data_IF_498381207076
#
_entry.id   IF_498381207076
#
_cell.length_a   1.000
_cell.length_b   1.000
_cell.length_c   1.000
_cell.angle_alpha   90.00
_cell.angle_beta   90.00
_cell.angle_gamma   90.00
#
_symmetry.space_group_name_H-M   'P 1'
#
loop_
_entity.id
_entity.type
_entity.pdbx_description
1 polymer ?
#
# COMPACT_ATOMS: atom_id res chain seq x y z
N UNK A 1 8.48 22.86 -7.62
CA UNK A 1 7.85 22.86 -6.61
C UNK A 1 7.53 24.42 -6.29
N UNK A 2 6.05 24.21 -5.94
CA UNK A 2 6.03 25.69 -5.23
C UNK A 2 4.83 25.24 -3.52
N UNK A 3 5.21 26.40 -2.95
CA UNK A 3 4.80 26.36 -2.12
C UNK A 3 3.74 27.47 -1.19
N UNK A 4 2.85 27.53 -0.72
CA UNK A 4 1.86 28.26 -0.10
C UNK A 4 1.71 27.98 1.07
N UNK A 5 1.49 29.56 1.37
CA UNK A 5 0.62 29.19 2.91
C UNK A 5 -0.01 30.77 3.31
N UNK A 6 -0.59 31.26 2.10
CA UNK A 6 -1.92 32.31 1.87
C UNK A 6 -2.86 31.63 0.61
N UNK A 7 -3.74 31.94 0.78
CA UNK A 7 -5.22 31.84 -0.19
C UNK A 7 -5.26 30.51 -0.65
N UNK A 8 -5.22 29.81 0.39
CA UNK A 8 -4.43 28.58 0.45
C UNK A 8 -6.12 27.88 -0.95
N UNK A 9 -7.00 28.00 0.08
CA UNK A 9 -8.40 27.69 -0.62
C UNK A 9 -8.89 28.13 -2.06
N UNK A 10 -8.77 29.47 -2.53
CA UNK A 10 -8.42 29.73 -3.84
C UNK A 10 -7.41 28.91 -4.79
N UNK A 11 -6.10 28.97 -4.58
CA UNK A 11 -5.16 27.81 -5.26
C UNK A 11 -5.21 26.79 -5.47
N UNK A 12 -5.75 26.16 -4.45
CA UNK A 12 -6.75 24.94 -4.25
C UNK A 12 -7.55 24.92 -5.27
N UNK A 13 -8.64 25.42 -5.41
CA UNK A 13 -9.84 24.97 -6.26
C UNK A 13 -9.14 25.53 -7.86
N UNK A 14 -7.92 26.46 -8.40
CA UNK A 14 -7.70 26.88 -9.31
C UNK A 14 -6.78 25.38 -9.52
N UNK A 15 -6.03 25.04 -9.21
CA UNK A 15 -5.75 23.60 -9.72
C UNK A 15 -6.17 22.65 -9.80
N UNK A 16 -7.42 22.40 -8.92
CA UNK A 16 -8.62 21.46 -8.93
C UNK A 16 -9.05 21.33 -10.20
N UNK A 17 -9.40 22.78 -10.84
CA UNK A 17 -9.62 23.00 -12.18
C UNK A 17 -9.13 22.58 -13.49
N UNK A 18 -7.75 22.59 -12.99
CA UNK A 18 -6.70 22.04 -13.81
C UNK A 18 -7.03 20.71 -14.46
N UNK A 19 -7.34 20.16 -13.51
CA UNK A 19 -7.65 18.69 -14.06
C UNK A 19 -8.48 18.22 -15.46
N UNK A 20 -7.84 17.00 -15.94
CA UNK A 20 -8.48 16.54 -17.23
C UNK A 20 -9.04 15.34 -17.21
N UNK A 21 -7.81 14.53 -16.25
CA UNK A 21 -8.24 13.05 -16.36
C UNK A 21 -8.91 12.45 -15.03
N UNK A 22 -8.41 13.07 -14.18
CA UNK A 22 -8.15 12.41 -12.52
C UNK A 22 -7.86 13.00 -11.90
N UNK A 23 -8.93 12.97 -10.53
CA UNK A 23 -8.84 14.03 -9.61
C UNK A 23 -8.84 12.70 -7.89
N UNK A 24 -7.57 12.45 -7.58
CA UNK A 24 -7.41 11.29 -5.94
C UNK A 24 -7.02 12.63 -5.02
N UNK A 25 -8.21 12.61 -4.30
CA UNK A 25 -7.91 13.24 -3.19
C UNK A 25 -8.34 12.29 -1.11
N UNK A 26 -7.26 12.70 -0.90
CA UNK A 26 -7.59 11.82 0.85
C UNK A 26 -7.02 12.82 1.44
N UNK A 27 -8.23 12.86 2.21
CA UNK A 27 -8.20 14.14 3.39
C UNK A 27 -9.25 14.48 4.89
N UNK A 28 -8.50 14.40 5.93
CA UNK A 28 -8.96 13.80 7.17
C UNK A 28 -10.57 14.91 7.51
N UNK A 29 -10.37 16.29 6.55
CA UNK A 29 -11.61 17.05 6.92
C UNK A 29 -12.15 17.38 5.37
N UNK A 30 -13.23 17.54 4.96
CA UNK A 30 -13.43 18.29 3.84
C UNK A 30 -14.65 18.84 3.65
N UNK A 31 -14.94 20.76 4.05
CA UNK A 31 -16.60 20.79 3.61
C UNK A 31 -16.87 21.01 2.56
N UNK A 32 -17.14 19.98 2.13
CA UNK A 32 -17.92 19.55 0.40
C UNK A 32 -18.60 20.84 0.25
N UNK A 33 -19.18 21.67 0.69
CA UNK A 33 -19.94 22.91 0.34
C UNK A 33 -19.05 23.88 -0.24
N UNK A 34 -18.17 23.70 -0.32
CA UNK A 34 -16.95 24.75 -1.07
C UNK A 34 -16.54 24.09 -2.15
N UNK A 35 -16.20 22.76 -2.11
CA UNK A 35 -15.77 22.46 -3.15
C UNK A 35 -16.83 21.61 -4.42
N UNK A 36 -18.34 21.60 -3.60
CA UNK A 36 -19.20 21.07 -4.51
C UNK A 36 -19.18 21.61 -6.13
N UNK A 37 -19.28 22.60 -6.36
CA UNK A 37 -19.24 23.62 -7.65
C UNK A 37 -18.09 23.10 -8.97
N UNK A 38 -16.64 22.95 -8.13
CA UNK A 38 -15.83 22.66 -8.44
C UNK A 38 -15.47 21.09 -9.18
N UNK A 39 -16.33 20.11 -7.92
CA UNK A 39 -16.49 18.78 -8.28
C UNK A 39 -17.58 18.19 -9.47
N UNK A 40 -18.36 19.01 -9.13
CA UNK A 40 -19.68 19.05 -9.85
C UNK A 40 -19.55 18.99 -11.46
N UNK A 41 -18.55 20.36 -12.07
CA UNK A 41 -18.36 21.06 -13.02
C UNK A 41 -17.20 20.37 -13.63
N UNK A 42 -16.16 19.65 -12.58
CA UNK A 42 -15.24 18.59 -13.35
C UNK A 42 -15.66 17.32 -13.87
N UNK A 43 -16.64 16.71 -12.99
CA UNK A 43 -17.33 15.38 -13.45
C UNK A 43 -17.99 15.76 -14.62
N UNK A 44 -18.41 16.74 -14.60
CA UNK A 44 -19.20 16.86 -16.34
C UNK A 44 -18.72 17.01 -17.56
N UNK A 45 -17.28 17.26 -17.29
CA UNK A 45 -16.04 16.95 -18.19
C UNK A 45 -15.04 16.01 -18.42
N UNK A 46 -15.85 15.15 -17.64
CA UNK A 46 -15.93 13.95 -17.74
C UNK A 46 -14.42 13.32 -16.82
N UNK A 47 -13.97 14.36 -16.06
CA UNK A 47 -12.77 13.34 -15.10
C UNK A 47 -13.19 12.65 -14.09
N UNK A 48 -12.70 11.57 -13.75
CA UNK A 48 -12.53 10.56 -13.18
C UNK A 48 -12.45 11.59 -11.46
N UNK A 49 -13.12 11.42 -10.09
CA UNK A 49 -13.00 12.43 -8.98
C UNK A 49 -13.29 10.97 -8.05
N UNK A 50 -11.89 10.71 -7.38
CA UNK A 50 -12.27 9.84 -6.08
C UNK A 50 -11.72 10.63 -5.07
N UNK A 51 -12.53 10.55 -3.92
CA UNK A 51 -12.12 11.06 -2.42
C UNK A 51 -12.51 10.20 -1.20
N UNK A 52 -11.57 10.20 -0.71
CA UNK A 52 -11.41 9.35 0.30
C UNK A 52 -11.28 10.61 1.80
N UNK A 53 -12.16 10.30 2.71
CA UNK A 53 -12.10 11.37 4.02
C UNK A 53 -12.34 10.19 5.27
N UNK A 54 -11.51 10.52 6.18
CA UNK A 54 -12.11 10.54 7.31
C UNK A 54 -13.51 10.44 7.89
N UNK A 55 -13.90 8.94 8.11
CA UNK A 55 -15.40 8.69 9.22
C UNK A 55 -15.69 9.84 10.75
N UNK A 56 -16.39 10.62 10.30
CA UNK A 56 -16.67 11.31 11.46
C UNK A 56 -17.69 12.27 11.05
N UNK A 57 -18.60 12.88 12.15
CA UNK A 57 -19.90 13.71 12.22
C UNK A 57 -19.98 14.66 11.31
N UNK A 58 -18.43 15.56 11.16
CA UNK A 58 -18.58 17.31 10.45
C UNK A 58 -18.67 16.31 9.03
N UNK A 59 -17.96 15.64 8.46
CA UNK A 59 -17.50 15.16 6.77
C UNK A 59 -19.06 14.56 6.67
N UNK A 60 -19.67 13.90 7.49
CA UNK A 60 -21.13 12.98 7.20
C UNK A 60 -22.27 14.55 6.96
N UNK A 61 -22.20 15.34 7.55
CA UNK A 61 -23.22 16.12 7.67
C UNK A 61 -23.00 17.54 6.44
N UNK A 62 -21.26 17.59 6.05
CA UNK A 62 -21.04 18.38 5.53
C UNK A 62 -21.14 17.79 3.84
N UNK A 63 -21.36 16.34 3.55
CA UNK A 63 -21.91 15.81 2.12
C UNK A 63 -23.09 15.89 2.27
N UNK A 64 -24.09 15.67 3.36
CA UNK A 64 -25.14 15.71 3.27
C UNK A 64 -26.01 16.73 2.69
N UNK A 65 -25.34 17.98 3.20
CA UNK A 65 -25.53 19.70 2.61
C UNK A 65 -25.65 19.80 1.04
N UNK A 66 -24.80 19.14 0.57
CA UNK A 66 -25.01 19.25 -1.07
C UNK A 66 -25.00 18.05 -1.88
N UNK A 67 -25.13 18.34 -3.33
CA UNK A 67 -26.22 17.17 -4.01
C UNK A 67 -25.26 16.21 -4.28
N UNK A 68 -23.95 16.23 -3.78
CA UNK A 68 -22.85 15.19 -4.24
C UNK A 68 -22.93 13.89 -3.27
N UNK A 69 -23.91 13.80 -1.95
CA UNK A 69 -24.23 12.98 -1.29
C UNK A 69 -25.24 11.95 -1.57
N UNK A 70 -25.83 12.75 -3.14
CA UNK A 70 -26.77 11.67 -3.61
C UNK A 70 -26.08 11.15 -5.27
N UNK A 71 -25.08 11.68 -5.84
CA UNK A 71 -24.64 11.84 -6.83
C UNK A 71 -23.93 10.58 -6.91
N UNK A 72 -23.70 10.09 -8.13
CA UNK A 72 -22.79 9.30 -8.76
C UNK A 72 -21.77 9.47 -9.32
N UNK A 73 -21.32 10.73 -9.65
CA UNK A 73 -20.50 11.60 -10.71
C UNK A 73 -19.15 11.32 -10.00
N UNK A 74 -19.17 11.14 -8.77
CA UNK A 74 -17.91 11.46 -7.80
C UNK A 74 -17.73 10.55 -6.56
N UNK A 75 -16.66 9.25 -6.96
CA UNK A 75 -16.68 8.25 -6.04
C UNK A 75 -16.19 8.68 -4.66
N UNK A 76 -17.14 8.89 -3.23
CA UNK A 76 -17.36 9.19 -1.96
C UNK A 76 -16.71 8.04 -1.19
N UNK A 77 -15.82 8.27 -0.35
CA UNK A 77 -15.85 7.43 1.00
C UNK A 77 -15.10 7.62 1.81
N UNK A 78 -15.77 7.20 2.98
CA UNK A 78 -15.67 7.36 4.38
C UNK A 78 -14.53 5.96 5.30
N UNK A 79 -13.37 6.21 5.21
CA UNK A 79 -12.78 5.02 6.19
C UNK A 79 -12.81 5.39 7.86
N UNK A 80 -12.85 4.43 7.90
CA UNK A 80 -12.23 4.34 9.80
C UNK A 80 -11.03 3.80 9.17
N UNK A 81 -9.85 4.32 10.64
CA UNK A 81 -9.09 3.95 10.78
C UNK A 81 -8.58 2.75 11.55
N UNK A 82 -7.59 1.82 11.19
CA UNK A 82 -7.39 0.51 11.55
C UNK A 82 -7.39 0.75 13.09
N UNK A 83 -7.47 -0.68 13.80
CA UNK A 83 -7.65 -0.56 15.11
C UNK A 83 -5.87 -0.21 15.87
N UNK A 84 -5.77 0.79 16.93
CA UNK A 84 -4.37 1.22 17.16
C UNK A 84 -4.00 2.74 16.84
N UNK A 85 -4.76 3.28 15.65
CA UNK A 85 -4.85 4.22 15.11
C UNK A 85 -5.88 5.10 15.90
N UNK A 86 -5.39 6.54 15.53
CA UNK A 86 -6.12 7.53 16.31
C UNK A 86 -6.98 8.32 15.16
N UNK A 87 -6.89 8.68 13.80
CA UNK A 87 -7.49 9.53 12.97
C UNK A 87 -7.17 9.31 11.52
N UNK A 88 -7.41 9.89 10.44
CA UNK A 88 -7.23 10.07 8.78
C UNK A 88 -7.24 11.14 8.79
N UNK A 89 -5.04 11.10 9.17
CA UNK A 89 -4.88 12.99 9.10
C UNK A 89 -4.28 13.19 7.89
N UNK A 90 -4.31 12.18 6.50
CA UNK A 90 -3.70 13.19 5.34
C UNK A 90 -4.42 13.72 4.62
N UNK A 91 -3.72 14.84 4.23
CA UNK A 91 -4.56 15.85 3.16
C UNK A 91 -2.84 15.83 2.29
N UNK A 92 -4.04 14.84 0.94
CA UNK A 92 -3.11 15.39 0.04
C UNK A 92 -4.16 15.15 -1.79
N UNK A 93 -3.97 15.31 -2.38
CA UNK A 93 -4.76 15.00 -3.96
C UNK A 93 -3.72 15.05 -5.01
N UNK A 94 -3.75 14.31 -5.60
CA UNK A 94 -3.17 13.81 -7.04
C UNK A 94 -4.32 14.31 -8.13
N UNK A 95 -3.55 14.84 -9.16
CA UNK A 95 -4.15 15.59 -10.29
C UNK A 95 -3.39 14.85 -11.42
N UNK A 96 -4.62 14.21 -12.35
CA UNK A 96 -3.98 13.38 -13.99
C UNK A 96 -2.53 12.71 -13.51
N UNK A 97 -2.53 12.04 -12.50
CA UNK A 97 -1.51 10.93 -11.79
C UNK A 97 -0.10 12.29 -12.53
N UNK A 98 -0.11 13.49 -12.38
CA UNK A 98 1.35 13.94 -12.97
C UNK A 98 1.63 15.21 -11.32
N UNK A 99 0.54 15.66 -10.70
CA UNK A 99 0.53 16.68 -9.84
C UNK A 99 0.03 16.34 -8.51
N UNK A 100 0.93 16.38 -7.38
CA UNK A 100 0.71 16.15 -6.18
C UNK A 100 0.77 17.23 -5.46
N UNK A 101 -0.70 17.93 -4.54
CA UNK A 101 -0.70 18.93 -3.49
C UNK A 101 -0.80 18.20 -2.30
N UNK A 102 -0.29 18.16 -1.01
CA UNK A 102 0.05 18.24 0.69
C UNK A 102 0.69 19.12 1.39
N UNK A 103 0.17 18.72 2.48
CA UNK A 103 0.62 20.09 3.53
C UNK A 103 -0.26 19.60 5.05
N UNK A 104 -0.26 20.79 5.23
CA UNK A 104 -1.01 20.86 6.70
C UNK A 104 -2.41 21.00 6.65
N UNK A 105 -2.83 22.10 5.54
CA UNK A 105 -4.35 22.10 5.47
C UNK A 105 -5.47 21.17 5.21
N UNK A 106 -6.01 20.91 6.04
CA UNK A 106 -7.73 20.71 6.14
C UNK A 106 -8.56 21.31 5.15
N UNK A 107 -9.26 20.69 4.18
CA UNK A 107 -10.16 21.18 3.51
C UNK A 107 -11.61 21.69 3.88
N UNK A 108 -11.08 22.43 4.87
CA UNK A 108 -12.42 23.46 5.70
C UNK A 108 -12.55 24.71 5.59
N UNK A 109 -13.48 25.33 6.00
CA UNK A 109 -13.68 26.46 6.15
C UNK A 109 -12.83 27.29 7.04
N UNK A 110 -12.56 26.62 8.38
CA UNK A 110 -11.72 27.19 9.45
C UNK A 110 -10.32 26.89 9.34
N UNK A 111 -10.04 25.83 8.15
CA UNK A 111 -8.65 25.65 7.98
C UNK A 111 -8.03 26.96 7.46
N UNK A 112 -9.00 27.36 6.12
CA UNK A 112 -8.81 28.64 5.23
C UNK A 112 -8.83 30.22 6.07
N UNK A 113 -9.57 30.40 7.54
CA UNK A 113 -10.06 31.56 7.64
C UNK A 113 -9.25 31.60 9.08
N UNK A 114 -9.26 30.81 9.65
CA UNK A 114 -8.95 31.11 11.22
C UNK A 114 -7.45 30.12 11.85
N UNK A 115 -6.45 29.51 10.84
CA UNK A 115 -5.68 28.34 10.96
C UNK A 115 -4.49 28.87 10.18
N UNK A 116 -3.29 28.55 10.68
CA UNK A 116 -1.72 28.93 9.88
C UNK A 116 -1.75 27.48 9.14
N UNK A 117 -1.60 27.69 8.14
CA UNK A 117 -1.84 26.40 7.55
C UNK A 117 -0.74 26.36 5.88
N UNK A 118 -0.14 25.35 5.98
CA UNK A 118 0.24 25.50 4.12
C UNK A 118 0.12 24.04 3.16
N UNK A 119 0.29 24.33 2.47
CA UNK A 119 0.23 23.27 1.01
C UNK A 119 1.24 23.68 -0.04
N UNK A 120 2.26 22.10 -0.52
CA UNK A 120 2.97 22.31 -1.19
C UNK A 120 2.27 22.05 -2.39
N UNK A 121 2.74 22.40 -3.93
CA UNK A 121 2.62 21.76 -5.01
C UNK A 121 3.57 21.40 -5.91
N UNK A 122 3.80 19.58 -6.20
CA UNK A 122 4.79 19.12 -6.63
C UNK A 122 4.08 18.72 -7.96
N UNK A 123 5.18 18.62 -9.22
CA UNK A 123 4.52 18.86 -11.02
C UNK A 123 6.01 17.90 -11.11
N UNK A 124 5.30 16.47 -11.89
CA UNK A 124 6.20 15.74 -12.84
C UNK A 124 7.35 15.28 -12.13
N UNK A 125 6.89 14.87 -10.62
CA UNK A 125 7.59 14.42 -10.05
C UNK A 125 7.13 12.84 -9.95
N UNK A 126 7.62 11.78 -10.94
CA UNK A 126 6.80 10.63 -10.91
C UNK A 126 6.91 9.88 -9.85
N UNK A 127 8.25 9.36 -9.13
CA UNK A 127 8.90 8.29 -8.18
C UNK A 127 7.34 9.67 -6.95
N UNK A 128 7.22 10.22 -6.63
CA UNK A 128 6.31 11.16 -5.62
C UNK A 128 5.11 11.43 -6.17
N UNK A 129 4.72 10.85 -7.00
CA UNK A 129 3.48 10.72 -7.40
C UNK A 129 2.87 9.47 -7.65
N UNK A 130 3.59 8.54 -7.85
CA UNK A 130 3.93 7.05 -7.65
C UNK A 130 3.79 6.58 -5.96
N UNK A 131 4.17 7.05 -5.06
CA UNK A 131 4.19 7.03 -3.44
C UNK A 131 2.88 7.24 -3.16
N UNK A 132 2.56 8.41 -3.83
CA UNK A 132 1.03 9.20 -3.04
C UNK A 132 -0.12 8.60 -3.53
N UNK A 133 -0.04 7.56 -5.09
CA UNK A 133 -0.64 6.79 -5.50
C UNK A 133 -0.89 5.94 -4.97
N UNK A 134 0.21 4.83 -4.85
CA UNK A 134 -0.14 4.01 -3.97
C UNK A 134 -0.63 4.15 -2.34
N UNK A 135 -0.39 5.20 -1.52
CA UNK A 135 -1.11 5.19 -0.37
C UNK A 135 -2.49 5.32 -0.72
N UNK A 136 -3.03 6.12 -1.42
CA UNK A 136 -4.37 6.20 -2.27
C UNK A 136 -4.88 5.25 -2.73
N UNK A 137 -4.13 4.44 -3.14
CA UNK A 137 -4.88 2.84 -3.14
C UNK A 137 -5.18 2.23 -1.82
N UNK A 138 -4.30 2.10 -1.18
CA UNK A 138 -3.98 1.48 0.18
C UNK A 138 -5.52 2.16 0.93
N UNK A 139 -5.46 3.32 1.25
CA UNK A 139 -6.27 4.12 1.60
C UNK A 139 -7.96 3.79 0.67
N UNK A 140 -7.67 4.01 -0.51
CA UNK A 140 -9.54 4.21 -1.05
C UNK A 140 -9.80 2.46 -0.87
N UNK A 141 -9.03 1.66 -0.85
CA UNK A 141 -9.68 0.20 -1.25
C UNK A 141 -9.86 -0.36 0.51
N UNK A 142 -9.80 0.57 1.45
CA UNK A 142 -9.45 -0.31 2.88
C UNK A 142 -10.93 -0.17 3.20
N UNK A 143 -11.90 -1.37 3.34
CA UNK A 143 -12.89 -1.78 3.68
C UNK A 143 -13.10 -1.98 5.29
N UNK A 144 -14.39 -2.24 5.76
CA UNK A 144 -14.14 -2.75 7.47
C UNK A 144 -13.65 -4.25 7.08
N UNK A 145 -14.60 -4.91 5.85
CA UNK A 145 -14.21 -5.76 6.21
C UNK A 145 -12.61 -6.49 5.72
N UNK A 146 -11.85 -5.71 5.30
CA UNK A 146 -9.75 -5.82 4.65
C UNK A 146 -9.77 -5.52 6.70
N UNK A 147 -10.13 -4.51 7.06
CA UNK A 147 -9.38 -4.13 8.15
C UNK A 147 -9.61 -5.34 9.35
N UNK A 148 -10.75 -5.94 9.30
CA UNK A 148 -11.08 -7.30 10.04
C UNK A 148 -10.20 -7.95 10.06
N UNK A 149 -9.98 -8.59 8.38
CA UNK A 149 -9.36 -9.96 8.30
C UNK A 149 -7.47 -9.56 8.80
N UNK A 150 -6.99 -8.38 8.08
CA UNK A 150 -5.61 -7.91 8.24
C UNK A 150 -4.75 -7.70 9.89
N UNK A 151 -6.06 -7.59 10.99
CA UNK A 151 -5.92 -6.98 11.80
C UNK A 151 -6.14 -8.02 13.42
N UNK A 152 -7.34 -8.99 12.59
CA UNK A 152 -8.06 -9.95 13.92
C UNK A 152 -7.21 -11.19 13.86
N UNK A 153 -5.60 -10.94 13.72
CA UNK A 153 -5.00 -11.85 13.71
C UNK A 153 -5.37 -13.48 14.48
N UNK A 154 -5.37 -14.73 14.49
CA UNK A 154 -5.54 -15.67 14.94
C UNK A 154 -4.22 -16.07 16.29
N UNK A 155 -5.09 -16.82 17.23
CA UNK A 155 -3.63 -16.82 18.04
C UNK A 155 -3.10 -18.11 18.05
N UNK A 156 -1.37 -18.20 18.02
CA UNK A 156 -1.15 -19.79 17.71
C UNK A 156 -1.45 -20.88 18.48
N UNK A 157 -1.74 -21.90 18.04
CA UNK A 157 -1.89 -23.13 18.50
C UNK A 157 -1.38 -23.71 19.27
N UNK A 158 -0.23 -23.68 19.27
CA UNK A 158 0.63 -24.33 19.97
C UNK A 158 0.27 -24.35 21.48
N UNK A 159 0.53 -24.93 22.37
CA UNK A 159 0.92 -25.03 23.82
C UNK A 159 1.56 -24.05 24.28
N UNK A 160 0.70 -23.44 25.56
CA UNK A 160 1.61 -22.06 26.16
C UNK A 160 2.32 -21.30 25.13
N UNK A 161 2.11 -21.39 23.57
CA UNK A 161 2.95 -20.22 23.19
C UNK A 161 1.37 -19.12 23.06
N UNK A 162 2.10 -17.47 22.96
CA UNK A 162 1.29 -16.17 23.18
C UNK A 162 1.41 -15.72 21.64
N UNK A 163 2.26 -16.36 20.91
CA UNK A 163 2.19 -15.54 19.64
C UNK A 163 1.12 -15.58 18.54
N UNK A 164 1.31 -14.53 17.44
CA UNK A 164 0.08 -14.73 16.44
C UNK A 164 0.19 -15.48 15.40
N UNK A 165 -0.90 -16.09 14.48
CA UNK A 165 -0.44 -16.49 13.34
C UNK A 165 -0.68 -15.53 12.41
N UNK A 166 0.21 -15.21 10.82
CA UNK A 166 0.49 -14.42 10.09
C UNK A 166 0.71 -15.77 8.97
N UNK A 167 0.30 -15.49 7.63
CA UNK A 167 0.02 -15.88 6.21
C UNK A 167 1.59 -15.25 5.69
N UNK A 168 2.40 -15.52 5.17
CA UNK A 168 3.18 -15.38 4.29
C UNK A 168 3.57 -15.74 2.95
N UNK A 169 3.55 -15.35 1.72
CA UNK A 169 3.74 -15.70 0.66
C UNK A 169 5.20 -16.46 0.54
N UNK A 170 5.85 -17.16 0.31
CA UNK A 170 6.89 -17.38 0.02
C UNK A 170 7.17 -17.90 -1.72
N UNK A 171 8.20 -17.44 -2.20
CA UNK A 171 8.49 -17.89 -3.51
C UNK A 171 9.91 -18.74 -3.58
N UNK A 172 10.32 -20.15 -4.52
CA UNK A 172 11.33 -20.43 -4.65
C UNK A 172 11.89 -19.86 -5.25
N UNK A 173 13.27 -19.85 -5.50
CA UNK A 173 14.05 -19.15 -6.35
C UNK A 173 14.31 -20.11 -7.65
N UNK A 174 14.14 -20.72 -8.19
CA UNK A 174 14.18 -21.95 -9.07
C UNK A 174 12.73 -21.82 -9.69
N UNK A 175 12.44 -22.43 -10.91
CA UNK A 175 10.84 -22.33 -11.47
C UNK A 175 11.09 -23.99 -10.85
N UNK A 176 9.95 -24.53 -11.28
CA UNK A 176 9.55 -25.97 -11.32
C UNK A 176 10.31 -26.82 -12.66
N UNK A 177 9.85 -27.98 -12.77
CA UNK A 177 10.39 -28.90 -14.16
C UNK A 177 9.14 -28.14 -15.67
N UNK A 178 8.59 -27.57 -15.37
CA UNK A 178 7.77 -26.87 -16.26
C UNK A 178 8.26 -25.29 -16.73
N UNK A 179 9.25 -24.86 -15.52
CA UNK A 179 9.55 -23.46 -16.18
C UNK A 179 8.35 -22.43 -14.89
N UNK A 180 7.59 -22.78 -14.01
CA UNK A 180 6.78 -22.02 -13.39
C UNK A 180 7.22 -21.43 -12.07
N UNK A 181 7.17 -20.13 -11.74
CA UNK A 181 7.60 -19.71 -10.34
C UNK A 181 6.62 -20.03 -9.50
N UNK A 182 6.88 -21.05 -8.18
CA UNK A 182 5.79 -21.48 -7.64
C UNK A 182 5.81 -20.91 -6.17
N UNK A 183 4.81 -20.73 -5.44
CA UNK A 183 4.15 -19.79 -4.46
C UNK A 183 4.05 -20.43 -3.66
N UNK A 184 4.23 -20.79 -2.65
CA UNK A 184 3.49 -21.44 -1.46
C UNK A 184 3.42 -20.81 0.25
N UNK A 185 1.66 -20.60 0.75
CA UNK A 185 1.87 -20.20 1.72
C UNK A 185 2.11 -20.90 2.83
N UNK A 186 2.57 -19.74 3.57
CA UNK A 186 3.32 -20.08 4.56
C UNK A 186 2.54 -19.21 6.04
N UNK A 187 1.94 -20.36 6.85
CA UNK A 187 1.04 -19.39 8.35
C UNK A 187 2.42 -19.73 9.31
N UNK A 188 2.41 -19.14 9.80
CA UNK A 188 3.75 -18.55 10.60
C UNK A 188 3.39 -18.20 11.95
N UNK A 189 3.86 -18.43 13.33
CA UNK A 189 3.94 -17.88 14.37
C UNK A 189 4.78 -16.78 14.94
N UNK A 190 4.09 -15.68 14.98
CA UNK A 190 5.79 -14.53 15.57
C UNK A 190 6.07 -14.20 16.71
N UNK A 191 5.99 -15.57 17.55
CA UNK A 191 7.25 -15.92 18.59
C UNK A 191 8.16 -16.76 18.23
N UNK A 192 7.19 -17.92 17.94
CA UNK A 192 8.20 -19.41 17.66
C UNK A 192 8.32 -19.65 16.26
N UNK A 193 8.88 -18.55 15.67
CA UNK A 193 8.71 -18.91 14.15
C UNK A 193 9.25 -20.03 13.19
N UNK A 194 10.18 -20.49 13.90
CA UNK A 194 11.22 -21.70 13.78
C UNK A 194 10.26 -22.91 14.11
N UNK A 195 9.60 -22.87 15.12
CA UNK A 195 8.73 -24.37 15.83
C UNK A 195 7.20 -24.66 15.35
N UNK A 196 6.63 -23.63 15.41
CA UNK A 196 5.50 -23.15 14.89
C UNK A 196 5.17 -22.20 13.83
N UNK A 197 5.09 -23.44 12.81
CA UNK A 197 4.75 -22.92 11.28
C UNK A 197 4.19 -24.12 10.92
N UNK A 198 3.03 -24.14 9.77
CA UNK A 198 2.56 -24.92 8.56
C UNK A 198 2.43 -24.32 6.87
N UNK A 199 3.02 -24.77 6.43
CA UNK A 199 2.84 -24.87 5.05
C UNK A 199 1.44 -24.93 4.95
N UNK A 200 0.52 -24.12 4.18
CA UNK A 200 -1.21 -24.47 3.71
C UNK A 200 -1.08 -25.60 2.65
N UNK A 201 -2.04 -25.82 2.01
CA UNK A 201 -2.09 -26.62 1.08
C UNK A 201 -2.81 -26.03 -0.14
N UNK A 202 -2.11 -25.07 0.25
CA UNK A 202 -2.99 -23.67 -1.15
C UNK A 202 -2.06 -23.59 -1.91
N UNK A 203 -1.70 -23.86 -3.03
CA UNK A 203 -0.58 -23.44 -3.80
C UNK A 203 -1.12 -22.19 -4.55
N UNK A 204 -0.35 -21.20 -4.88
CA UNK A 204 -0.81 -20.10 -5.55
C UNK A 204 -1.08 -19.84 -6.96
N UNK A 205 -2.28 -19.58 -7.61
CA UNK A 205 -2.70 -20.07 -8.77
C UNK A 205 -3.07 -19.37 -9.59
N UNK A 206 -3.25 -17.67 -8.52
CA UNK A 206 -3.11 -16.57 -9.46
C UNK A 206 -2.36 -16.41 -10.36
N UNK A 207 -2.69 -15.66 -11.90
CA UNK A 207 -1.46 -15.53 -12.69
C UNK A 207 -0.61 -14.28 -12.34
N UNK A 208 -1.43 -13.05 -11.90
CA UNK A 208 -0.69 -12.16 -11.34
C UNK A 208 0.14 -12.22 -10.33
N UNK A 209 0.38 -13.09 -9.46
CA UNK A 209 1.08 -13.10 -8.63
C UNK A 209 2.10 -13.66 -8.78
N UNK A 210 1.69 -14.59 -9.43
CA UNK A 210 2.84 -15.90 -10.34
C UNK A 210 3.67 -14.98 -11.38
N UNK A 211 3.17 -13.85 -11.99
CA UNK A 211 3.63 -13.02 -13.35
C UNK A 211 4.05 -12.27 -12.28
N UNK A 212 4.03 -11.87 -11.18
CA UNK A 212 4.42 -11.10 -10.23
C UNK A 212 6.28 -10.85 -9.81
N UNK A 213 5.96 -12.50 -9.86
CA UNK A 213 7.23 -13.15 -9.01
C UNK A 213 8.14 -13.65 -9.99
N UNK A 214 7.93 -13.76 -11.23
CA UNK A 214 8.94 -14.03 -12.61
C UNK A 214 9.59 -12.44 -12.73
N UNK A 215 8.51 -11.36 -13.29
CA UNK A 215 9.38 -10.41 -13.22
C UNK A 215 10.23 -10.36 -12.64
N UNK A 216 10.04 -10.14 -10.98
CA UNK A 216 10.56 -9.55 -10.34
C UNK A 216 12.33 -10.39 -9.74
N UNK A 217 12.23 -11.77 -10.49
CA UNK A 217 12.93 -12.52 -11.11
C UNK A 217 14.19 -12.36 -12.09
N UNK A 218 13.39 -11.63 -13.24
CA UNK A 218 14.00 -11.21 -14.23
C UNK A 218 14.47 -9.43 -13.79
N UNK A 219 13.77 -8.83 -13.06
CA UNK A 219 14.28 -7.65 -12.86
C UNK A 219 15.36 -7.81 -11.86
N UNK A 220 15.47 -8.47 -10.52
CA UNK A 220 16.25 -8.81 -9.94
C UNK A 220 17.65 -9.02 -10.84
N UNK A 221 17.61 -9.88 -11.70
CA UNK A 221 18.77 -10.97 -12.43
C UNK A 221 19.32 -9.54 -12.75
N UNK A 222 18.71 -8.56 -14.08
CA UNK A 222 19.46 -7.51 -14.66
C UNK A 222 19.78 -6.57 -13.78
N UNK A 223 19.56 -6.35 -12.29
CA UNK A 223 19.92 -5.28 -11.55
C UNK A 223 21.63 -5.67 -11.03
N UNK A 224 21.14 -7.25 -10.82
CA UNK A 224 22.37 -7.99 -10.28
C UNK A 224 24.18 -7.81 -11.10
N UNK A 225 23.40 -8.34 -12.76
CA UNK A 225 24.28 -8.11 -14.04
C UNK A 225 24.97 -6.48 -14.17
N UNK A 226 24.44 -5.69 -13.74
CA UNK A 226 24.56 -4.06 -13.64
C UNK A 226 25.45 -4.10 -12.09
N UNK A 227 25.27 -4.48 -10.72
CA UNK A 227 26.23 -4.71 -10.39
C UNK A 227 27.75 -5.11 -10.08
N UNK A 228 27.73 -5.93 -10.98
CA UNK A 228 29.12 -6.72 -11.81
C UNK A 228 30.10 -5.87 -12.58
N UNK A 229 29.12 -4.84 -13.23
CA UNK A 229 29.62 -3.85 -13.83
C UNK A 229 29.94 -2.44 -13.52
N UNK A 230 29.97 -2.79 -12.40
CA UNK A 230 30.21 -1.81 -11.16
C UNK A 230 29.89 -0.33 -11.15
N UNK A 231 28.37 -0.35 -11.75
CA UNK A 231 27.21 0.46 -11.63
C UNK A 231 26.43 1.00 -10.77
N UNK A 232 26.69 0.12 -9.60
CA UNK A 232 25.36 0.40 -8.80
C UNK A 232 26.34 -0.34 -7.39
N UNK A 233 25.69 -0.02 -6.33
CA UNK A 233 25.75 -0.55 -4.60
C UNK A 233 24.87 -1.76 -4.54
N UNK A 234 25.43 -2.82 -3.80
CA UNK A 234 24.15 -3.64 -3.24
C UNK A 234 22.93 -2.86 -2.80
N UNK A 235 22.88 -1.87 -1.82
CA UNK A 235 22.05 -1.31 -1.36
C UNK A 235 20.91 -0.65 -2.13
N UNK A 236 21.59 0.05 -3.41
CA UNK A 236 20.95 0.89 -4.33
C UNK A 236 20.36 -0.49 -5.05
N UNK A 237 20.66 -1.43 -5.37
CA UNK A 237 19.45 -2.88 -6.08
C UNK A 237 18.80 -3.11 -4.82
N UNK A 238 18.84 -3.23 -3.53
CA UNK A 238 18.03 -3.52 -2.51
C UNK A 238 17.05 -2.76 -2.71
N UNK A 239 17.43 -1.62 -2.88
CA UNK A 239 16.31 -0.14 -3.14
C UNK A 239 15.27 -0.37 -4.07
N UNK A 240 15.81 -0.80 -5.18
CA UNK A 240 15.25 -0.50 -6.26
C UNK A 240 13.57 -1.64 -6.26
N UNK A 241 14.47 -3.16 -5.92
CA UNK A 241 13.97 -3.94 -5.75
C UNK A 241 12.66 -3.91 -5.15
N UNK A 242 13.29 -3.41 -3.56
CA UNK A 242 12.41 -3.48 -3.04
C UNK A 242 11.14 -2.29 -3.50
N UNK A 243 11.30 -1.28 -3.87
CA UNK A 243 10.46 0.14 -4.41
C UNK A 243 9.45 -0.43 -5.32
N UNK A 244 10.11 -1.63 -6.55
CA UNK A 244 9.46 -1.91 -7.28
C UNK A 244 8.45 -3.17 -7.41
N UNK A 245 8.54 -3.55 -6.03
CA UNK A 245 8.04 -4.84 -5.57
C UNK A 245 6.65 -4.44 -4.25
N UNK A 246 7.33 -3.56 -3.70
CA UNK A 246 6.45 -2.83 -2.66
C UNK A 246 5.18 -1.55 -3.61
N UNK A 247 5.34 -1.29 -4.72
CA UNK A 247 4.30 -0.62 -5.29
C UNK A 247 3.87 -1.60 -5.92
N UNK A 248 3.56 -3.14 -6.78
CA UNK A 248 3.08 -4.28 -7.44
C UNK A 248 2.36 -4.79 -6.35
N UNK A 249 2.66 -5.08 -5.15
CA UNK A 249 2.28 -6.16 -4.11
C UNK A 249 1.01 -5.25 -3.55
N UNK A 250 1.46 -3.93 -2.86
CA UNK A 250 0.74 -3.19 -2.62
C UNK A 250 -0.87 -2.80 -3.98
N UNK A 251 -0.61 -2.51 -4.79
CA UNK A 251 -1.84 -2.48 -5.94
C UNK A 251 -2.31 -3.68 -5.71
N UNK A 252 -1.86 -4.89 -6.05
CA UNK A 252 -2.67 -6.16 -6.00
C UNK A 252 -3.36 -6.73 -4.86
N UNK A 253 -2.67 -6.20 -3.85
CA UNK A 253 -3.32 -6.22 -2.62
C UNK A 253 -4.61 -5.30 -1.80
N UNK A 254 -4.76 -4.38 -2.92
CA UNK A 254 -5.39 -3.58 -2.57
C UNK A 254 -6.50 -3.35 -3.00
N UNK A 255 -6.45 -3.91 -4.09
CA UNK A 255 -7.50 -4.47 -5.34
C UNK A 255 -8.22 -5.28 -5.02
N UNK A 256 -7.48 -6.46 -4.97
CA UNK A 256 -7.66 -7.86 -4.64
C UNK A 256 -7.91 -8.13 -3.12
N UNK A 257 -9.20 -8.52 -2.32
CA UNK A 257 -8.84 -9.31 -1.29
C UNK A 257 -8.20 -10.11 -1.25
N UNK A 258 -6.54 -10.48 -0.51
CA UNK A 258 -5.82 -11.65 -1.04
C UNK A 258 -6.27 -12.42 -1.00
N UNK A 259 -7.15 -13.17 -1.37
CA UNK A 259 -7.85 -14.23 -1.08
C UNK A 259 -7.16 -15.38 -2.40
N UNK A 260 -5.98 -15.69 -2.32
CA UNK A 260 -5.62 -16.42 -3.16
C UNK A 260 -5.78 -18.35 -3.25
N UNK A 261 -6.92 -17.90 -1.85
CA UNK A 261 -7.90 -19.01 -1.55
C UNK A 261 -9.01 -18.63 -0.71
N UNK A 262 -10.58 -18.54 -0.91
CA UNK A 262 -11.27 -18.37 -0.19
C UNK A 262 -10.77 -18.34 1.55
N UNK A 263 -10.45 -17.26 1.86
CA UNK A 263 -10.28 -16.86 3.39
C UNK A 263 -9.20 -16.96 3.73
N UNK A 264 -7.67 -16.85 3.26
CA UNK A 264 -6.88 -16.62 3.63
C UNK A 264 -5.95 -15.21 3.31
N UNK A 265 -5.98 -14.43 4.27
CA UNK A 265 -4.69 -13.23 3.98
C UNK A 265 -4.15 -13.54 4.00
N UNK A 266 -3.17 -12.74 3.13
CA UNK A 266 -1.63 -12.38 3.06
C UNK A 266 -1.17 -11.09 4.08
N UNK A 267 -0.46 -11.53 5.07
CA UNK A 267 0.08 -10.36 5.65
C UNK A 267 1.90 -10.09 5.22
N UNK A 268 2.80 -11.18 4.50
CA UNK A 268 3.97 -10.80 4.12
C UNK A 268 4.29 -11.75 2.77
N UNK A 269 5.38 -10.97 1.78
CA UNK A 269 5.84 -11.47 0.90
C UNK A 269 7.03 -11.86 1.00
N UNK A 270 7.80 -12.86 0.53
CA UNK A 270 9.52 -13.08 0.36
C UNK A 270 9.70 -13.84 -0.49
N UNK A 271 10.81 -14.55 -0.82
CA UNK A 271 11.70 -15.55 -1.62
C UNK A 271 12.30 -16.14 -0.89
N UNK A 272 13.07 -17.59 -1.24
CA UNK A 272 13.87 -17.92 -0.52
C UNK A 272 15.56 -17.54 -1.60
N UNK A 273 16.52 -17.46 -1.18
CA UNK A 273 17.81 -16.82 -1.43
C UNK A 273 18.81 -18.12 -0.67
N UNK A 274 19.89 -17.71 -1.21
CA UNK A 274 21.23 -18.16 -0.95
C UNK A 274 21.92 -17.50 0.05
N UNK A 275 22.88 -17.53 1.25
CA UNK A 275 23.56 -16.72 2.02
C UNK A 275 25.22 -16.47 1.06
N UNK A 276 25.50 -15.53 0.81
CA UNK A 276 26.93 -15.47 0.35
C UNK A 276 27.76 -16.66 0.48
N UNK A 277 28.44 -17.36 -0.19
CA UNK A 277 29.64 -18.60 0.39
C UNK A 277 30.86 -17.86 1.53
N UNK A 278 30.71 -16.28 1.60
CA UNK A 278 31.60 -15.94 2.61
C UNK A 278 30.74 -15.95 4.21
N UNK A 279 29.49 -16.60 4.18
CA UNK A 279 28.80 -16.83 5.66
C UNK A 279 29.39 -17.36 6.18
N UNK A 280 28.85 -17.87 7.75
CA UNK A 280 29.62 -18.40 8.83
C UNK A 280 28.79 -19.88 8.03
N UNK A 281 30.30 -20.71 8.73
CA UNK A 281 29.81 -22.38 8.44
C UNK A 281 29.17 -22.65 8.73
N UNK A 282 27.91 -22.41 10.23
CA UNK A 282 26.62 -23.18 10.91
C UNK A 282 25.48 -22.42 10.72
N UNK A 283 25.59 -21.32 9.69
CA UNK A 283 24.48 -20.54 9.06
C UNK A 283 23.93 -21.60 7.92
N UNK A 284 22.67 -21.60 7.78
CA UNK A 284 21.68 -22.40 6.81
C UNK A 284 22.08 -22.03 5.36
N UNK A 285 21.94 -22.53 4.50
CA UNK A 285 22.43 -22.35 2.94
C UNK A 285 21.48 -21.52 2.22
N UNK A 286 20.29 -21.76 2.89
CA UNK A 286 18.76 -20.78 2.52
C UNK A 286 18.44 -19.82 3.42
N UNK A 287 17.78 -18.80 3.19
CA UNK A 287 16.82 -17.93 3.63
C UNK A 287 15.62 -17.50 2.86
N UNK A 288 14.77 -17.12 3.87
CA UNK A 288 13.73 -16.42 3.38
C UNK A 288 13.60 -14.94 3.74
N UNK A 289 14.22 -13.98 2.37
CA UNK A 289 13.90 -12.70 2.65
C UNK A 289 12.64 -11.93 2.24
N UNK A 290 12.05 -11.53 3.36
CA UNK A 290 10.54 -10.41 2.99
C UNK A 290 10.80 -9.31 2.61
N UNK A 291 10.41 -8.89 1.62
CA UNK A 291 10.22 -8.01 1.02
C UNK A 291 8.94 -7.07 0.77
N UNK A 292 7.69 -7.53 1.35
CA UNK A 292 6.47 -6.88 1.67
C UNK A 292 6.48 -7.34 3.11
N UNK A 293 5.77 -6.69 4.02
CA UNK A 293 4.58 -6.51 5.05
C UNK A 293 3.80 -5.63 4.97
N UNK A 294 2.43 -6.39 6.02
CA UNK A 294 1.56 -5.36 5.53
C UNK A 294 1.75 -4.58 7.16
N UNK A 295 1.69 -3.41 6.75
CA UNK A 295 2.32 -2.14 7.94
C UNK A 295 0.97 -2.33 9.32
N UNK A 296 0.16 -2.70 9.30
CA UNK A 296 -0.50 -2.59 10.37
C UNK A 296 -0.13 -4.61 11.46
N UNK A 297 0.37 -5.31 10.84
CA UNK A 297 1.13 -6.49 11.15
C UNK A 297 2.57 -6.55 10.93
N UNK A 298 2.87 -5.17 10.70
CA UNK A 298 4.71 -6.05 10.57
C UNK A 298 5.72 -5.89 11.31
N UNK A 299 5.02 -5.97 12.77
CA UNK A 299 6.20 -6.41 13.88
C UNK A 299 5.76 -7.54 13.89
N UNK A 300 4.75 -8.38 13.64
CA UNK A 300 4.50 -9.87 13.82
C UNK A 300 5.14 -10.50 12.80
N UNK A 301 6.23 -9.95 11.98
CA UNK A 301 6.54 -10.46 10.60
C UNK A 301 7.96 -10.34 10.68
N UNK A 302 9.12 -11.24 10.06
CA UNK A 302 10.53 -10.75 10.33
C UNK A 302 10.53 -10.27 9.53
N UNK A 303 11.79 -9.63 9.14
CA UNK A 303 12.34 -9.65 8.19
C UNK A 303 12.85 -10.21 7.40
N UNK A 304 13.59 -11.93 7.59
CA UNK A 304 14.51 -12.82 7.16
C UNK A 304 13.79 -14.02 8.51
N UNK A 305 13.94 -15.04 7.87
CA UNK A 305 13.68 -16.47 8.54
C UNK A 305 14.52 -17.09 8.13
N UNK A 306 15.92 -17.76 9.01
CA UNK A 306 16.62 -18.60 8.99
C UNK A 306 16.34 -20.32 8.74
N UNK A 307 14.94 -20.19 8.18
CA UNK A 307 14.62 -21.67 7.62
C UNK A 307 13.95 -21.52 6.34
N UNK A 308 13.64 -22.25 4.91
CA UNK A 308 12.73 -22.20 4.24
C UNK A 308 11.71 -23.19 4.62
N UNK A 309 11.13 -23.13 5.36
CA UNK A 309 9.56 -23.70 5.81
C UNK A 309 9.48 -25.18 4.90
N UNK A 310 10.57 -26.06 5.00
CA UNK A 310 10.82 -27.49 4.04
C UNK A 310 10.46 -27.10 2.91
N UNK A 311 10.30 -26.07 2.51
CA UNK A 311 10.26 -25.80 0.73
C UNK A 311 12.13 -26.39 0.28
#
# INVERSE_FOLDING_TARGET
>A
MEIFFDQLEQTLIRELESARKSLQIVVGWLDFRRFEATFINLAKKGVDIKIVVGKNNDNDKWLKGTSLGSSKAVDIRFIKVPRGYGILHHKFCIIDSKTVITGSYNWTYTAASDSFENFVIIRDQERVVDRFSDEFDVVFHMTEDRLYHIQHLENCTAEKCKGKLVNILVYQDTSDKYGDVVGDIIEVCSEEPYEHYRQLDEVVIDPNLNRMAEEFVEFSRELYDQYQDEQLTKEDIDERIAYHMDRRFVKYSNTHVVNIAPGITLHGWGMIRQYPLLHKHDDPENYVKIYWKDRFVSDQILDEYEDTFSL
#
